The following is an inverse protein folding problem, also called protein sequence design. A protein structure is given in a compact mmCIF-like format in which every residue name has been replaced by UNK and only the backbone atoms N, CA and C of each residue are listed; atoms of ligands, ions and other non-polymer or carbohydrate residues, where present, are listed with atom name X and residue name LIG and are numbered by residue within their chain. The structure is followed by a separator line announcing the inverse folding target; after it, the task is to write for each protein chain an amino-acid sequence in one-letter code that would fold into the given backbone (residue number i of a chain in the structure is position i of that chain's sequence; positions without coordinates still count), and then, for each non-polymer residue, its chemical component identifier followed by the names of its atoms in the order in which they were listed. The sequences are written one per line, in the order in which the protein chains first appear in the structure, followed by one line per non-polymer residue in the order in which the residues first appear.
data_IF_122331282865
#
_entry.id   IF_122331282865
#
_cell.length_a   1.000
_cell.length_b   1.000
_cell.length_c   1.000
_cell.angle_alpha   90.00
_cell.angle_beta   90.00
_cell.angle_gamma   90.00
#
_symmetry.space_group_name_H-M   'P 1'
#
loop_
_entity.id
_entity.type
_entity.pdbx_description
1 polymer ?
#
# COMPACT_ATOMS: atom_id res chain seq x y z
N UNK A 1 -1.11 8.60 4.70
CA UNK A 1 -1.04 7.26 4.32
C UNK A 1 -0.94 7.17 3.16
N UNK A 2 -2.01 7.24 2.33
CA UNK A 2 -2.41 6.85 1.00
C UNK A 2 -1.54 7.96 0.21
N UNK A 3 -1.70 8.70 0.30
CA UNK A 3 -0.53 9.49 -0.62
C UNK A 3 0.87 8.82 -0.35
N UNK A 4 1.41 8.18 0.64
CA UNK A 4 3.08 7.61 0.83
C UNK A 4 2.62 6.39 -0.24
N UNK A 5 1.82 5.40 -0.12
CA UNK A 5 1.46 4.30 -0.78
C UNK A 5 1.49 4.56 -2.20
N UNK A 6 0.96 5.75 -2.83
CA UNK A 6 0.66 6.17 -3.81
C UNK A 6 2.09 6.28 -4.29
N UNK A 7 2.74 7.18 -3.66
CA UNK A 7 4.25 7.78 -4.12
C UNK A 7 5.07 7.13 -4.27
N UNK A 8 5.14 5.35 -3.23
CA UNK A 8 5.42 4.36 -3.36
C UNK A 8 5.65 3.65 -4.47
N UNK A 9 4.05 3.64 -4.71
CA UNK A 9 3.73 2.75 -6.24
C UNK A 9 4.76 3.47 -7.63
N UNK A 10 4.22 4.66 -7.67
CA UNK A 10 4.93 5.52 -8.50
C UNK A 10 6.62 5.19 -9.01
N UNK A 11 6.99 5.65 -8.06
CA UNK A 11 8.72 5.46 -7.21
C UNK A 11 8.84 3.58 -8.03
N UNK A 12 8.40 2.90 -7.42
CA UNK A 12 8.70 1.45 -8.55
C UNK A 12 8.61 1.41 -9.25
N UNK A 13 7.13 1.89 -10.41
CA UNK A 13 6.91 1.80 -11.75
C UNK A 13 7.73 2.47 -11.97
N UNK A 14 8.59 4.13 -11.95
CA UNK A 14 9.11 4.37 -12.77
C UNK A 14 10.98 3.39 -12.64
N UNK A 15 11.12 3.29 -11.82
CA UNK A 15 12.47 2.47 -11.35
C UNK A 15 12.41 0.96 -12.55
N UNK A 16 10.92 0.48 -12.71
CA UNK A 16 11.03 -0.79 -13.56
C UNK A 16 10.78 -0.64 -14.69
N UNK A 17 10.09 0.88 -15.26
CA UNK A 17 10.22 0.93 -16.37
C UNK A 17 12.24 1.50 -17.18
N UNK A 18 12.66 1.86 -16.38
CA UNK A 18 14.05 2.09 -16.08
C UNK A 18 15.14 0.82 -16.59
N UNK A 19 14.53 -0.02 -16.14
CA UNK A 19 15.05 -1.84 -16.30
C UNK A 19 14.45 -2.68 -17.44
N UNK A 20 14.58 -2.66 -18.87
CA UNK A 20 13.77 -3.16 -19.75
C UNK A 20 13.78 -4.89 -19.75
N UNK A 21 15.33 -4.85 -18.99
CA UNK A 21 15.01 -6.65 -18.44
C UNK A 21 14.73 -6.69 -17.22
N UNK A 22 13.72 -7.01 -16.49
CA UNK A 22 12.81 -6.94 -15.31
C UNK A 22 12.19 -8.37 -15.65
N UNK A 23 12.69 -9.52 -14.76
CA UNK A 23 12.00 -10.59 -14.42
C UNK A 23 10.53 -10.14 -13.51
N UNK A 24 9.78 -10.77 -14.24
CA UNK A 24 7.76 -10.78 -13.49
C UNK A 24 7.93 -9.37 -13.97
N UNK A 25 8.30 -8.75 -14.41
CA UNK A 25 7.59 -6.63 -15.02
C UNK A 25 6.14 -7.19 -15.13
N UNK A 26 5.43 -8.04 -15.96
CA UNK A 26 3.77 -7.72 -15.86
C UNK A 26 3.40 -8.24 -14.25
N UNK A 27 3.92 -9.35 -13.76
CA UNK A 27 3.07 -9.63 -12.45
C UNK A 27 3.36 -8.39 -11.14
N UNK A 28 4.35 -7.85 -11.45
CA UNK A 28 4.72 -6.37 -11.06
C UNK A 28 3.69 -5.19 -11.36
N UNK A 29 3.45 -5.10 -12.94
CA UNK A 29 2.42 -4.01 -13.56
C UNK A 29 1.05 -4.42 -12.81
N UNK A 30 0.92 -5.15 -12.44
CA UNK A 30 -0.32 -5.88 -12.69
C UNK A 30 -0.66 -5.74 -10.46
N UNK A 31 0.87 -5.85 -9.70
CA UNK A 31 0.37 -5.95 -8.48
C UNK A 31 0.26 -4.26 -8.09
N UNK A 32 1.36 -3.24 -8.83
CA UNK A 32 1.14 -1.75 -8.56
C UNK A 32 -0.88 -1.45 -9.17
N UNK A 33 -0.84 -2.43 -10.13
CA UNK A 33 -2.59 -1.52 -10.43
C UNK A 33 -3.10 -1.79 -9.31
N UNK A 34 -3.27 -3.00 -8.78
CA UNK A 34 -3.90 -3.89 -7.78
C UNK A 34 -3.95 -2.57 -6.44
N UNK A 35 -2.55 -2.17 -6.15
CA UNK A 35 -2.36 -1.31 -5.27
C UNK A 35 -3.01 -0.10 -5.51
N UNK A 36 -3.33 0.68 -6.38
CA UNK A 36 -3.68 1.96 -6.95
C UNK A 36 -5.13 1.47 -7.13
N UNK A 37 -5.72 0.42 -7.18
CA UNK A 37 -7.33 -0.04 -7.13
C UNK A 37 -7.81 -0.09 -5.70
N UNK A 38 -6.81 -0.52 -5.05
CA UNK A 38 -7.40 -0.31 -3.68
C UNK A 38 -6.83 0.57 -3.12
N UNK A 39 -6.06 1.60 -3.09
CA UNK A 39 -5.78 3.13 -2.76
C UNK A 39 -7.14 4.05 -3.17
N UNK A 40 -7.88 3.82 -4.59
CA UNK A 40 -8.75 4.37 -4.92
C UNK A 40 -10.43 4.21 -4.04
N UNK A 41 -10.59 2.47 -3.98
CA UNK A 41 -11.44 2.26 -2.52
C UNK A 41 -11.28 3.12 -1.49
N UNK A 42 -9.87 3.58 -1.09
CA UNK A 42 -10.15 3.68 0.07
C UNK A 42 -10.03 5.35 -0.02
N UNK A 43 -9.82 5.76 -1.22
CA UNK A 43 -10.26 7.43 -1.25
C UNK A 43 -11.35 7.92 -1.59
N UNK A 44 -11.98 7.06 -2.13
CA UNK A 44 -13.76 7.10 -2.08
C UNK A 44 -14.53 7.04 -1.42
N UNK A 45 -13.75 5.82 0.01
CA UNK A 45 -14.61 5.57 0.98
C UNK A 45 -14.05 7.02 1.92
N UNK A 46 -12.87 7.59 1.77
CA UNK A 46 -12.68 9.10 2.22
C UNK A 46 -13.97 10.33 1.70
N UNK A 47 -13.78 10.40 0.80
CA UNK A 47 -14.74 11.33 0.21
C UNK A 47 -15.85 11.45 0.97
N UNK A 48 -16.47 10.12 0.68
CA UNK A 48 -17.53 9.97 1.54
C UNK A 48 -18.32 10.04 2.50
N UNK A 49 -16.99 10.56 3.64
CA UNK A 49 -16.79 10.21 5.45
C UNK A 49 -17.29 9.40 5.72
N UNK A 50 -16.77 7.82 5.02
CA UNK A 50 -16.90 6.41 5.21
C UNK A 50 -15.87 6.13 5.82
N UNK A 51 -14.69 6.87 6.02
CA UNK A 51 -13.41 5.79 6.04
C UNK A 51 -13.05 5.97 7.67
N UNK A 52 -13.75 4.57 8.33
CA UNK A 52 -14.00 4.22 9.27
C UNK A 52 -13.46 3.23 9.56
N UNK A 53 -12.42 2.72 10.36
CA UNK A 53 -11.35 1.61 10.43
C UNK A 53 -11.85 0.90 11.57
N UNK A 54 -13.38 0.97 11.88
CA UNK A 54 -14.26 0.21 12.60
C UNK A 54 -15.53 -0.44 11.37
N UNK A 55 -15.33 -0.27 10.34
CA UNK A 55 -15.95 -0.53 8.91
C UNK A 55 -15.11 -2.39 8.43
N UNK A 56 -15.40 -3.10 8.71
CA UNK A 56 -14.50 -4.33 7.71
C UNK A 56 -14.11 -4.38 7.06
N UNK A 57 -14.92 -3.65 5.81
CA UNK A 57 -14.46 -3.70 4.39
C UNK A 57 -13.24 -2.53 4.43
N UNK A 58 -13.09 -1.66 5.20
CA UNK A 58 -12.05 -0.63 4.97
C UNK A 58 -10.57 -1.27 5.66
N UNK A 59 -11.24 -1.83 7.10
CA UNK A 59 -10.14 -2.35 7.21
C UNK A 59 -9.44 -3.54 6.53
N UNK A 60 -10.23 -4.73 5.65
CA UNK A 60 -9.80 -5.69 5.00
C UNK A 60 -8.62 -4.55 3.32
N UNK A 61 -9.31 -3.40 3.53
CA UNK A 61 -8.91 -3.04 2.26
C UNK A 61 -7.44 -2.26 2.70
N UNK A 62 -7.88 -1.44 3.73
CA UNK A 62 -6.19 -1.54 3.91
C UNK A 62 -5.12 -2.42 4.13
N UNK A 63 -5.45 -3.72 4.58
CA UNK A 63 -4.86 -5.24 4.55
C UNK A 63 -4.21 -5.47 3.46
N UNK A 64 -5.53 -5.55 2.76
CA UNK A 64 -4.88 -5.24 1.19
C UNK A 64 -3.60 -4.48 0.75
N UNK A 65 -3.94 -3.44 0.52
CA UNK A 65 -2.67 -2.39 0.31
C UNK A 65 -1.00 -2.65 0.87
N UNK A 66 -1.73 -2.53 2.26
CA UNK A 66 -0.33 -3.25 2.74
C UNK A 66 0.73 -4.69 2.39
N UNK A 67 -0.10 -5.63 2.58
CA UNK A 67 -0.19 -6.82 1.50
C UNK A 67 0.77 -6.96 0.28
N UNK A 68 -0.05 -6.33 -0.70
CA UNK A 68 0.10 -6.01 -1.80
C UNK A 68 1.52 -4.88 -1.67
N UNK A 69 1.91 -3.76 -1.44
CA UNK A 69 3.10 -3.11 -1.16
C UNK A 69 4.49 -3.85 -0.36
N UNK A 70 4.19 -4.61 0.58
CA UNK A 70 5.31 -5.92 0.79
C UNK A 70 5.56 -6.76 -0.40
N UNK A 71 4.56 -7.09 -1.11
CA UNK A 71 4.69 -7.80 -2.21
C UNK A 71 5.31 -7.49 -3.30
N UNK A 72 5.35 -6.16 -3.73
CA UNK A 72 6.25 -5.30 -4.13
C UNK A 72 7.57 -5.15 -3.98
N UNK A 73 7.94 -5.09 -2.69
CA UNK A 73 8.93 -4.95 -2.15
C UNK A 73 9.87 -5.98 -1.99
N UNK A 74 9.07 -7.18 -1.64
CA UNK A 74 10.03 -8.24 -2.05
C UNK A 74 9.93 -8.62 -3.64
N UNK A 75 9.81 -8.39 -4.84
CA UNK A 75 10.08 -8.87 -5.93
C UNK A 75 10.49 -7.68 -6.64
N UNK A 76 10.19 -6.35 -6.69
CA UNK A 76 11.13 -5.14 -6.84
C UNK A 76 12.05 -4.81 -5.96
N UNK A 77 13.40 -5.93 -5.27
CA UNK A 77 13.88 -5.29 -3.98
C UNK A 77 14.80 -4.63 -4.47
N UNK A 78 15.72 -4.73 -5.24
CA UNK A 78 16.74 -3.93 -6.16
C UNK A 78 16.08 -2.39 -6.52
N UNK A 79 14.50 -2.34 -6.77
CA UNK A 79 14.25 -0.99 -7.20
C UNK A 79 14.21 -0.03 -5.70
N UNK A 80 14.27 -0.63 -4.40
CA UNK A 80 13.70 -0.82 -3.30
C UNK A 80 14.91 -0.11 -2.40
N UNK A 81 15.10 1.27 -2.44
CA UNK A 81 16.14 1.77 -1.47
C UNK A 81 15.45 1.71 0.32
N UNK A 82 16.96 1.81 1.02
CA UNK A 82 16.28 1.85 2.54
C UNK A 82 15.42 3.24 2.83
N UNK A 83 15.13 4.17 2.18
CA UNK A 83 14.05 5.11 2.39
C UNK A 83 12.81 4.65 1.43
N UNK A 84 12.76 3.94 0.91
CA UNK A 84 11.13 3.50 0.40
C UNK A 84 10.65 2.64 1.23
N UNK A 85 12.01 1.73 1.28
CA UNK A 85 11.35 0.43 2.56
C UNK A 85 11.26 0.94 4.21
N UNK A 86 11.87 1.69 4.14
CA UNK A 86 11.17 2.89 5.34
C UNK A 86 9.97 3.60 5.53
N UNK A 87 9.43 3.96 4.21
CA UNK A 87 7.77 4.53 3.75
C UNK A 87 7.35 3.29 3.88
N UNK A 88 7.66 2.06 3.28
CA UNK A 88 6.92 1.25 3.59
C UNK A 88 6.50 0.66 5.30
N UNK A 89 7.43 0.52 5.62
CA UNK A 89 7.26 0.30 7.13
C UNK A 89 6.78 0.98 7.99
N UNK A 90 6.11 2.53 7.66
CA UNK A 90 5.55 3.56 8.30
C UNK A 90 4.16 3.45 7.87
N UNK A 91 4.20 3.16 6.51
CA UNK A 91 2.39 2.94 6.38
C UNK A 91 1.72 1.66 7.11
N UNK A 92 2.84 0.60 6.94
CA UNK A 92 2.14 -0.56 7.43
C UNK A 92 2.25 -0.47 9.13
N UNK A 93 2.87 0.23 10.51
CA UNK A 93 2.86 0.49 11.17
C UNK A 93 1.62 1.95 11.57
N UNK A 94 1.77 2.17 10.77
CA UNK A 94 0.39 3.51 10.51
C UNK A 94 -0.83 2.70 10.71
N UNK A 95 -0.59 1.91 9.81
CA UNK A 95 -2.14 0.99 9.67
C UNK A 95 -2.08 0.00 10.53
N UNK A 96 -1.34 -0.79 11.36
CA UNK A 96 -1.17 -1.37 12.28
C UNK A 96 -1.47 -0.69 13.59
N UNK A 97 -1.27 0.58 13.92
CA UNK A 97 -1.58 0.98 15.23
C UNK A 97 -3.26 1.89 15.14
N UNK A 98 -3.75 1.89 13.90
CA UNK A 98 -5.12 2.36 13.96
C UNK A 98 -6.14 1.30 13.86
N UNK A 99 -5.49 -0.10 13.53
CA UNK A 99 -6.43 -1.31 13.90
C UNK A 99 -6.33 -1.70 15.38
N UNK A 100 -5.48 -1.75 16.12
CA UNK A 100 -5.34 -1.62 17.41
C UNK A 100 -6.07 -0.30 18.56
N UNK A 101 -5.66 0.94 18.16
CA UNK A 101 -6.58 1.82 18.58
C UNK A 101 -7.81 1.68 19.08
N UNK A 102 -8.58 1.29 17.61
CA UNK A 102 -9.63 0.64 17.83
C UNK A 102 -10.34 -0.29 18.80
N UNK A 103 -9.46 -1.46 18.78
CA UNK A 103 -9.70 -2.20 19.76
C UNK A 103 -10.02 -1.90 21.70
N UNK A 104 -9.08 -1.23 21.42
CA UNK A 104 -9.03 -0.09 22.81
C UNK A 104 -10.04 0.68 23.06
N UNK A 105 -10.62 0.84 22.23
CA UNK A 105 -12.02 2.30 22.13
C UNK A 105 -13.56 1.65 21.86
N UNK A 106 -13.02 0.39 22.26
CA UNK A 106 -14.67 -0.56 22.68
C UNK A 106 -14.60 -1.11 24.14
N UNK A 107 -13.47 -1.07 25.48
CA UNK A 107 -13.84 -1.08 26.41
C UNK A 107 -14.58 -0.17 27.43
#
# INVERSE_FOLDING_TARGET
MMLQAEVFCSRVETGANDLPEMPDRDELRLKLGQCRGFLAQLQERYDEDKLQMSNPLTAATFRQVVMSLMWVTFRAGRLVDYKLFRKLVQIESGFTYLLISRQRGKS
#
